data_IF_685843215128
#
_entry.id   IF_685843215128
#
_cell.length_a   1.000
_cell.length_b   1.000
_cell.length_c   1.000
_cell.angle_alpha   90.00
_cell.angle_beta   90.00
_cell.angle_gamma   90.00
#
_symmetry.space_group_name_H-M   'P 1'
#
loop_
_entity.id
_entity.type
_entity.pdbx_description
1 polymer ?
#
# COMPACT_ATOMS: atom_id res chain seq x y z
N UNK A 1 -9.22 16.80 -10.85
CA UNK A 1 -8.27 16.35 -10.33
C UNK A 1 -8.21 15.00 -11.57
N UNK A 2 -9.50 13.99 -11.76
CA UNK A 2 -9.31 13.18 -12.61
C UNK A 2 -8.56 13.32 -14.49
N UNK A 3 -9.43 14.44 -14.43
CA UNK A 3 -8.69 14.85 -16.25
C UNK A 3 -7.22 15.26 -16.28
N UNK A 4 -6.93 16.00 -15.25
CA UNK A 4 -5.06 16.33 -15.56
C UNK A 4 -4.35 14.53 -15.32
N UNK A 5 -4.69 13.62 -14.76
CA UNK A 5 -3.99 12.89 -14.42
C UNK A 5 -4.04 11.55 -15.59
N UNK A 6 -5.16 11.97 -16.50
CA UNK A 6 -5.95 11.19 -17.61
C UNK A 6 -4.61 11.69 -18.39
N UNK A 7 -4.42 13.12 -18.77
CA UNK A 7 -4.07 14.03 -19.86
C UNK A 7 -2.17 13.53 -19.40
N UNK A 8 -1.87 13.50 -17.81
CA UNK A 8 -0.80 13.25 -17.73
C UNK A 8 -0.24 11.96 -18.07
N UNK A 9 -1.22 10.32 -17.72
CA UNK A 9 -0.98 9.63 -18.37
C UNK A 9 -0.71 9.23 -19.78
N UNK A 10 -1.18 10.19 -20.17
CA UNK A 10 -1.47 9.79 -21.83
C UNK A 10 0.11 10.77 -22.27
N UNK A 11 0.56 11.61 -21.74
CA UNK A 11 1.76 12.03 -22.30
C UNK A 11 2.86 11.24 -21.77
N UNK A 12 3.17 10.95 -20.56
CA UNK A 12 4.11 9.68 -20.40
C UNK A 12 3.96 8.61 -20.71
N UNK A 13 3.36 7.93 -21.60
CA UNK A 13 2.29 7.12 -22.50
C UNK A 13 3.92 7.45 -22.93
N UNK A 14 3.81 8.42 -24.08
CA UNK A 14 4.71 8.85 -25.59
C UNK A 14 6.02 9.46 -25.21
N UNK A 15 6.02 10.10 -24.05
CA UNK A 15 7.65 10.66 -23.55
C UNK A 15 7.96 10.49 -22.52
N UNK A 16 6.99 9.67 -21.53
CA UNK A 16 8.22 9.45 -20.12
C UNK A 16 8.53 8.20 -20.35
N UNK A 17 9.59 7.96 -19.01
CA UNK A 17 10.95 7.28 -18.92
C UNK A 17 10.55 5.85 -18.05
N UNK A 18 11.06 5.11 -18.12
CA UNK A 18 11.35 3.64 -17.46
C UNK A 18 12.54 3.82 -16.33
N UNK A 19 13.31 4.74 -16.64
CA UNK A 19 14.79 4.92 -15.49
C UNK A 19 14.78 5.33 -14.39
N UNK A 20 14.32 5.01 -13.55
CA UNK A 20 13.86 5.26 -12.15
C UNK A 20 14.63 3.42 -11.16
N UNK A 21 14.62 3.96 -9.97
CA UNK A 21 15.04 2.72 -9.34
C UNK A 21 13.77 2.07 -8.78
N UNK A 22 13.17 0.99 -8.39
CA UNK A 22 12.03 -0.15 -7.95
C UNK A 22 12.33 -0.24 -6.65
N UNK A 23 11.15 -0.14 -5.72
CA UNK A 23 10.76 -0.34 -4.33
C UNK A 23 9.53 -1.18 -4.05
N UNK A 24 10.20 -1.77 -2.50
CA UNK A 24 8.73 -2.47 -2.68
C UNK A 24 8.20 -2.42 -0.74
N UNK A 25 7.25 -1.68 0.13
CA UNK A 25 7.46 -2.05 1.48
C UNK A 25 6.48 -3.07 1.74
N UNK A 26 7.23 -3.97 2.18
CA UNK A 26 6.97 -5.23 2.84
C UNK A 26 6.65 -5.18 4.57
N UNK A 27 5.25 -5.09 4.99
CA UNK A 27 4.78 -4.86 5.86
C UNK A 27 3.37 -5.77 6.77
N UNK A 28 2.98 -5.44 7.57
CA UNK A 28 1.99 -6.11 8.33
C UNK A 28 1.11 -4.69 8.13
N UNK A 29 -0.34 -5.20 8.21
CA UNK A 29 -1.21 -3.81 8.84
C UNK A 29 -1.30 -3.22 10.20
N UNK A 30 -1.15 -2.03 10.29
CA UNK A 30 -0.83 -1.16 11.32
C UNK A 30 0.18 -1.20 12.00
N UNK A 31 1.18 -1.18 10.68
CA UNK A 31 2.80 -0.99 10.92
C UNK A 31 3.37 -0.05 11.27
N UNK A 32 2.09 0.90 10.76
CA UNK A 32 2.40 2.63 10.16
C UNK A 32 3.42 2.64 8.47
N UNK A 33 2.91 1.57 7.82
CA UNK A 33 2.73 1.81 6.49
C UNK A 33 2.40 2.87 5.81
N UNK A 34 1.49 3.32 6.41
CA UNK A 34 0.25 3.91 5.39
C UNK A 34 1.34 5.53 5.88
N UNK A 35 2.03 5.59 7.07
CA UNK A 35 2.58 6.83 7.19
C UNK A 35 4.04 6.73 6.69
N UNK A 36 4.58 6.03 6.41
CA UNK A 36 5.84 5.89 5.73
C UNK A 36 5.44 6.44 4.37
N UNK A 37 4.20 6.01 3.86
CA UNK A 37 3.91 5.91 2.37
C UNK A 37 3.02 7.00 2.26
N UNK A 38 2.94 7.99 3.03
CA UNK A 38 2.35 9.19 3.05
C UNK A 38 3.57 10.08 3.14
N UNK A 39 4.98 9.77 3.73
CA UNK A 39 5.72 11.14 3.45
C UNK A 39 6.51 10.61 2.20
N UNK A 40 6.70 9.34 1.83
CA UNK A 40 7.42 9.01 0.50
C UNK A 40 6.80 9.57 -0.39
N UNK A 41 5.57 9.66 -0.86
CA UNK A 41 4.84 10.52 -1.58
C UNK A 41 4.76 11.71 -1.46
N UNK A 42 5.22 12.63 -0.25
CA UNK A 42 5.61 14.39 -0.12
C UNK A 42 6.92 14.75 -1.41
N UNK A 43 7.54 13.77 -1.38
CA UNK A 43 8.74 14.07 -3.14
C UNK A 43 8.01 13.72 -3.91
N UNK A 44 7.96 14.61 -4.80
CA UNK A 44 7.92 14.72 -6.51
C UNK A 44 8.72 13.85 -6.94
N UNK A 45 9.64 13.28 -6.82
CA UNK A 45 10.96 12.16 -7.32
C UNK A 45 10.16 11.11 -6.84
N UNK A 46 9.49 10.54 -6.39
CA UNK A 46 9.02 9.28 -5.45
C UNK A 46 7.38 9.18 -5.50
N UNK A 47 7.25 7.95 -6.38
CA UNK A 47 5.66 7.78 -6.18
C UNK A 47 5.75 6.00 -5.13
N UNK A 48 5.28 6.09 -4.51
CA UNK A 48 4.82 4.71 -3.52
C UNK A 48 3.34 4.83 -3.71
N UNK A 49 2.71 3.49 -4.43
CA UNK A 49 2.14 2.75 -4.78
C UNK A 49 0.89 2.57 -3.04
N UNK A 50 -0.10 2.22 -2.82
CA UNK A 50 -0.69 1.72 -1.85
C UNK A 50 -0.97 -0.18 -2.32
N UNK A 51 -1.76 -0.60 -1.70
CA UNK A 51 -1.77 -1.94 -1.55
C UNK A 51 -2.60 -2.46 -2.78
N UNK A 52 -1.94 -2.60 -3.78
CA UNK A 52 -2.57 -2.56 -5.28
C UNK A 52 -3.06 -4.27 -5.78
N UNK A 53 -2.14 -5.17 -4.94
CA UNK A 53 -2.26 -6.29 -4.49
C UNK A 53 -2.94 -6.81 -3.50
N UNK A 54 -3.68 -5.99 -2.92
CA UNK A 54 -4.36 -6.35 -1.72
C UNK A 54 -5.75 -7.46 -1.79
N UNK A 55 -6.35 -6.73 -2.74
CA UNK A 55 -7.24 -7.63 -3.58
C UNK A 55 -7.05 -7.34 -5.55
N UNK A 56 -7.22 -8.70 -5.49
CA UNK A 56 -6.97 -8.83 -7.23
C UNK A 56 -7.99 -9.25 -7.95
N UNK A 57 -9.30 -9.99 -7.35
CA UNK A 57 -10.50 -10.42 -7.67
C UNK A 57 -10.04 -10.99 -9.74
N UNK A 58 -10.65 -10.50 -10.82
CA UNK A 58 -10.49 -11.00 -11.94
C UNK A 58 -9.51 -9.99 -12.58
N UNK A 59 -8.88 -9.49 -11.84
CA UNK A 59 -7.87 -8.74 -12.85
C UNK A 59 -6.36 -9.19 -13.56
N UNK A 60 -6.10 -8.91 -14.27
CA UNK A 60 -4.90 -9.04 -14.56
C UNK A 60 -3.47 -8.84 -14.09
N UNK A 61 -2.88 -10.04 -13.20
CA UNK A 61 -2.04 -9.40 -12.30
C UNK A 61 -0.72 -8.92 -12.83
N UNK A 62 -0.82 -9.10 -14.38
CA UNK A 62 0.58 -8.68 -15.66
C UNK A 62 0.35 -7.39 -15.59
N UNK A 63 -1.25 -7.43 -15.55
CA UNK A 63 -1.37 -5.44 -16.13
C UNK A 63 -0.95 -4.60 -14.66
N UNK A 64 -1.71 -5.06 -13.43
CA UNK A 64 -1.42 -4.48 -12.13
C UNK A 64 0.43 -4.31 -12.20
N UNK A 65 0.97 -4.84 -12.68
CA UNK A 65 2.47 -4.88 -12.47
C UNK A 65 3.34 -3.97 -13.25
N UNK A 66 2.43 -3.71 -14.78
CA UNK A 66 2.91 -2.98 -15.70
C UNK A 66 2.57 -1.60 -15.17
N UNK A 67 1.52 -1.74 -14.96
CA UNK A 67 0.75 -0.12 -14.32
C UNK A 67 1.42 0.45 -13.28
N UNK A 68 1.45 0.23 -12.16
CA UNK A 68 3.19 -0.28 -10.87
C UNK A 68 4.44 0.69 -11.67
N UNK A 69 4.68 -0.07 -12.37
CA UNK A 69 5.97 -0.06 -13.19
C UNK A 69 5.96 0.82 -14.66
N UNK A 70 4.77 1.49 -14.95
CA UNK A 70 4.96 2.10 -16.33
C UNK A 70 5.66 3.64 -16.71
N UNK A 71 5.54 4.14 -17.69
CA UNK A 71 6.66 5.42 -17.75
C UNK A 71 6.19 6.21 -16.95
N UNK A 72 6.77 7.28 -16.61
CA UNK A 72 6.69 8.35 -15.23
C UNK A 72 7.77 9.82 -16.25
N UNK A 73 7.48 10.77 -15.74
CA UNK A 73 8.09 12.02 -15.78
C UNK A 73 9.80 11.30 -15.51
N UNK A 74 10.75 11.91 -16.13
CA UNK A 74 12.35 11.59 -15.95
C UNK A 74 12.69 12.67 -14.49
N UNK A 75 11.79 13.16 -13.60
CA UNK A 75 12.25 13.64 -12.31
C UNK A 75 11.91 12.43 -11.40
N UNK A 76 10.48 11.93 -11.57
CA UNK A 76 10.91 10.81 -10.86
C UNK A 76 11.59 9.41 -11.15
N UNK A 77 12.78 9.38 -9.63
CA UNK A 77 13.62 8.65 -9.74
C UNK A 77 13.18 7.01 -8.73
N UNK A 78 12.40 7.05 -8.41
CA UNK A 78 11.66 5.96 -7.61
C UNK A 78 10.16 5.62 -7.61
N UNK A 79 10.13 4.39 -7.89
CA UNK A 79 8.50 4.27 -7.92
C UNK A 79 8.53 2.49 -6.95
N UNK A 80 7.46 2.37 -6.22
CA UNK A 80 7.62 1.41 -5.35
C UNK A 80 5.88 1.21 -5.07
N UNK A 81 5.36 0.21 -4.47
CA UNK A 81 4.03 -0.29 -4.20
C UNK A 81 4.26 -0.79 -2.63
N UNK A 82 3.43 -0.83 -1.58
CA UNK A 82 2.87 -1.68 -0.62
C UNK A 82 2.31 -2.76 -0.70
N UNK A 83 2.84 -3.75 -0.11
CA UNK A 83 2.67 -4.99 -0.45
C UNK A 83 2.58 -5.72 1.43
N UNK A 84 1.49 -6.41 1.93
CA UNK A 84 1.16 -6.85 2.61
C UNK A 84 1.87 -8.13 2.66
N UNK A 85 2.05 -9.18 3.86
CA UNK A 85 2.57 -10.69 3.52
C UNK A 85 1.22 -11.33 3.41
N UNK A 86 -0.27 -11.34 3.89
CA UNK A 86 -1.16 -11.77 3.53
C UNK A 86 -1.41 -11.67 1.73
N UNK A 87 -0.81 -10.63 1.49
CA UNK A 87 -1.44 -10.54 -0.06
C UNK A 87 -0.96 -11.40 -0.77
N UNK A 88 -1.90 -11.68 -2.02
CA UNK A 88 -3.58 -11.31 -1.98
C UNK A 88 -4.53 -11.95 -1.15
N UNK A 89 -5.37 -11.64 -0.69
CA UNK A 89 -6.04 -11.91 0.50
C UNK A 89 -7.60 -12.63 -0.42
N UNK A 90 -7.62 -12.78 -1.51
CA UNK A 90 -8.41 -13.04 -2.32
C UNK A 90 -8.27 -14.09 -3.19
N UNK A 91 -6.87 -14.35 -3.31
CA UNK A 91 -6.52 -15.34 -4.22
C UNK A 91 -5.06 -16.14 -3.62
N UNK A 92 -4.65 -17.22 -4.21
CA UNK A 92 -3.61 -17.77 -4.34
C UNK A 92 -2.80 -17.82 -4.78
N UNK A 93 -2.75 -16.64 -5.53
CA UNK A 93 -1.34 -16.59 -6.40
C UNK A 93 -0.54 -15.72 -5.85
N UNK A 94 0.79 -16.69 -5.89
CA UNK A 94 2.24 -16.21 -5.76
C UNK A 94 2.67 -15.03 -6.41
N UNK A 95 2.27 -14.60 -8.13
CA UNK A 95 2.37 -13.81 -8.99
C UNK A 95 2.90 -12.43 -8.42
N UNK A 96 3.03 -11.86 -7.35
CA UNK A 96 3.76 -10.44 -6.84
C UNK A 96 4.98 -10.88 -6.74
N UNK A 97 4.65 -11.79 -5.77
CA UNK A 97 5.98 -12.34 -4.78
C UNK A 97 7.31 -13.05 -5.93
N UNK A 98 6.60 -13.80 -6.79
CA UNK A 98 7.52 -14.21 -7.81
C UNK A 98 8.05 -13.18 -8.95
N UNK A 99 7.36 -12.62 -8.81
CA UNK A 99 7.99 -10.94 -9.72
C UNK A 99 9.14 -10.23 -9.00
N UNK A 100 8.68 -9.90 -7.16
CA UNK A 100 9.52 -9.54 -7.09
C UNK A 100 10.70 -10.30 -6.53
N UNK A 101 10.69 -11.89 -6.53
CA UNK A 101 11.87 -12.60 -6.25
C UNK A 101 12.90 -12.83 -7.30
N UNK A 102 11.94 -12.76 -8.45
CA UNK A 102 12.90 -12.74 -10.19
C UNK A 102 13.87 -11.40 -10.16
N UNK A 103 13.47 -10.21 -9.76
CA UNK A 103 13.63 -8.69 -9.73
C UNK A 103 14.70 -8.56 -8.72
N UNK A 104 15.83 -8.45 -8.86
CA UNK A 104 16.85 -8.39 -7.95
C UNK A 104 17.21 -6.82 -7.56
N UNK A 105 16.70 -6.19 -8.45
CA UNK A 105 17.21 -4.69 -8.12
C UNK A 105 16.06 -3.99 -7.51
N UNK A 106 15.33 -4.53 -7.17
CA UNK A 106 13.86 -3.99 -6.29
C UNK A 106 14.72 -3.59 -5.20
N UNK A 107 14.41 -2.43 -4.53
CA UNK A 107 14.70 -2.20 -3.01
C UNK A 107 13.89 -2.71 -2.02
N UNK A 108 14.05 -3.51 -0.91
CA UNK A 108 12.95 -4.06 -0.12
C UNK A 108 13.18 -3.22 1.38
N UNK A 109 12.26 -2.62 1.62
CA UNK A 109 11.99 -1.66 2.89
C UNK A 109 10.93 -2.56 3.52
N UNK A 110 11.76 -3.49 4.52
CA UNK A 110 11.09 -4.38 5.43
C UNK A 110 10.57 -3.23 6.68
N UNK A 111 9.16 -3.26 7.20
CA UNK A 111 8.50 -2.54 7.77
C UNK A 111 7.89 -3.29 9.11
N UNK A 112 8.34 -3.53 10.40
CA UNK A 112 8.29 -4.04 11.51
C UNK A 112 7.33 -3.00 12.50
N UNK A 113 6.68 -3.46 13.57
CA UNK A 113 6.18 -2.64 14.78
C UNK A 113 6.40 -3.76 16.17
N UNK A 114 7.34 -3.73 16.67
CA UNK A 114 7.49 -4.91 17.68
C UNK A 114 6.74 -5.04 19.02
N UNK A 115 5.78 -3.37 19.05
CA UNK A 115 4.31 -4.32 20.27
C UNK A 115 3.22 -4.64 19.02
N UNK A 116 3.22 -6.12 18.98
CA UNK A 116 2.52 -7.31 18.24
C UNK A 116 0.97 -7.20 18.88
N UNK A 117 0.81 -6.92 20.04
CA UNK A 117 -0.39 -6.88 20.72
C UNK A 117 -1.06 -5.47 20.27
N UNK A 118 -0.53 -4.29 20.43
CA UNK A 118 -1.07 -3.07 20.01
C UNK A 118 -1.13 -3.11 18.45
N UNK A 119 -0.71 -3.91 17.07
CA UNK A 119 -1.09 -3.49 16.26
C UNK A 119 -2.01 -4.58 16.10
N UNK A 120 -2.89 -5.52 16.67
CA UNK A 120 -3.43 -6.62 16.56
C UNK A 120 -4.46 -5.60 17.22
N UNK A 121 -4.61 -5.46 18.36
CA UNK A 121 -5.64 -4.52 18.98
C UNK A 121 -6.07 -3.29 18.07
N UNK A 122 -4.83 -2.57 17.48
CA UNK A 122 -5.62 -1.70 16.46
C UNK A 122 -6.30 -2.35 15.01
N UNK A 123 -5.94 -3.48 14.96
CA UNK A 123 -6.69 -4.18 13.85
C UNK A 123 -7.91 -4.39 13.96
N UNK A 124 -8.09 -5.27 15.09
CA UNK A 124 -9.45 -5.72 15.78
C UNK A 124 -10.31 -4.41 15.75
N UNK A 125 -10.10 -2.97 16.20
CA UNK A 125 -10.58 -1.86 16.59
C UNK A 125 -11.14 -1.06 14.60
N UNK A 126 -10.28 -1.50 13.95
CA UNK A 126 -10.19 -0.83 12.37
C UNK A 126 -11.28 -1.60 11.82
N UNK A 127 -11.60 -2.75 12.24
CA UNK A 127 -12.19 -3.75 11.55
C UNK A 127 -13.61 -3.95 12.34
N UNK A 128 -13.74 -3.40 13.52
CA UNK A 128 -15.26 -3.18 13.81
C UNK A 128 -15.69 -2.05 13.38
N UNK A 129 -14.60 -0.92 13.49
CA UNK A 129 -15.19 0.53 13.41
C UNK A 129 -15.26 1.17 11.65
N UNK A 130 -15.10 0.29 11.02
CA UNK A 130 -14.22 0.21 9.42
C UNK A 130 -13.59 1.22 9.09
N UNK A 131 -12.54 2.09 9.97
CA UNK A 131 -12.04 3.12 10.04
C UNK A 131 -10.71 3.00 10.15
N UNK A 132 -10.08 2.96 9.33
CA UNK A 132 -8.05 2.74 9.02
C UNK A 132 -7.30 3.80 9.28
N UNK A 133 -7.82 5.25 9.09
CA UNK A 133 -6.53 6.07 9.22
C UNK A 133 -7.51 6.92 10.63
N UNK A 134 -7.21 7.71 11.24
CA UNK A 134 -7.16 8.89 12.15
C UNK A 134 -7.21 9.72 11.96
N UNK A 135 -8.20 10.29 11.07
CA UNK A 135 -8.82 11.20 10.72
C UNK A 135 -9.96 11.54 11.61
N UNK A 136 -10.04 12.55 12.92
CA UNK A 136 -10.58 13.50 13.76
C UNK A 136 -11.00 12.53 14.51
N UNK A 137 -11.07 12.75 15.91
CA UNK A 137 -11.31 12.03 16.98
C UNK A 137 -11.02 10.53 17.61
N UNK A 138 -9.95 10.77 18.73
CA UNK A 138 -9.50 9.37 19.34
C UNK A 138 -10.90 8.62 19.79
N UNK A 139 -10.37 7.08 19.23
CA UNK A 139 -12.01 6.69 19.89
C UNK A 139 -11.38 6.29 21.92
N UNK A 140 -12.51 6.68 21.88
CA UNK A 140 -12.67 6.38 23.66
C UNK A 140 -12.66 4.80 23.85
N UNK A 141 -11.51 4.97 24.57
CA UNK A 141 -11.69 3.15 24.88
C UNK A 141 -12.80 2.73 25.32
N UNK A 142 -13.59 3.40 26.61
CA UNK A 142 -14.48 3.18 27.33
C UNK A 142 -15.59 2.48 26.37
N UNK A 143 -16.04 3.76 25.57
CA UNK A 143 -17.34 3.32 24.81
C UNK A 143 -16.98 1.50 24.27
N UNK A 144 -15.59 1.23 23.51
CA UNK A 144 -15.84 0.35 23.17
C UNK A 144 -15.89 -1.30 24.06
N UNK A 145 -15.86 -0.97 24.86
CA UNK A 145 -15.69 -2.19 26.46
C UNK A 145 -17.02 -2.03 26.64
N UNK A 146 -17.52 -0.74 27.23
CA UNK A 146 -19.18 -1.22 27.17
C UNK A 146 -19.98 -1.88 26.47
N UNK A 147 -19.79 -1.56 25.42
CA UNK A 147 -21.21 -2.46 24.55
C UNK A 147 -21.04 -3.62 24.81
N UNK A 148 -20.01 -4.53 25.42
CA UNK A 148 -20.09 -6.44 25.76
C UNK A 148 -20.53 -6.18 26.87
N UNK A 149 -21.18 -5.44 27.76
CA UNK A 149 -21.62 -5.37 29.58
C UNK A 149 -23.46 -5.26 28.90
N UNK A 150 -23.66 -5.15 28.06
CA UNK A 150 -24.98 -5.29 27.50
C UNK A 150 -25.96 -5.87 26.71
N UNK A 151 -25.05 -7.56 26.93
CA UNK A 151 -25.68 -8.09 25.77
C UNK A 151 -25.88 -9.58 26.78
N UNK A 152 -25.71 -9.72 28.01
CA UNK A 152 -25.91 -10.38 28.78
C UNK A 152 -26.97 -10.13 29.86
#
# INVERSE_FOLDING_TARGET
>A
MILINKILNRYYKYFGSRKYSKFVIIARSRTGSNLLNSYLNNSPQIIARGELFGRIGDKDKKRIWTDIYRKYSSLVCWVGFKLFYEHPVDSDSKFVWNQIKKDKSILIIHLTRDNKVRAELSKLIAFKTKKWAANTSKPNFEKVLLKKKKLN
#
